data_IF_317434824852
#
_entry.id   IF_317434824852
#
_cell.length_a   1.000
_cell.length_b   1.000
_cell.length_c   1.000
_cell.angle_alpha   90.00
_cell.angle_beta   90.00
_cell.angle_gamma   90.00
#
_symmetry.space_group_name_H-M   'P 1'
#
loop_
_entity.id
_entity.type
_entity.pdbx_description
1 polymer ?
#
# COMPACT_ATOMS: atom_id res chain seq x y z
N UNK A 1 -38.37 24.71 13.93
CA UNK A 1 -36.68 24.47 13.52
C UNK A 1 -36.40 23.05 13.49
N UNK A 2 -36.93 22.91 11.87
CA UNK A 2 -36.76 21.11 11.50
C UNK A 2 -34.87 20.65 11.22
N UNK A 3 -35.10 19.00 12.10
CA UNK A 3 -33.47 18.48 12.44
C UNK A 3 -33.23 18.09 10.67
N UNK A 4 -32.00 18.51 10.39
CA UNK A 4 -31.98 17.80 9.38
C UNK A 4 -31.39 16.58 9.43
N UNK A 5 -31.98 15.19 9.54
CA UNK A 5 -31.70 13.79 9.36
C UNK A 5 -30.62 13.45 8.14
N UNK A 6 -29.26 13.16 8.25
CA UNK A 6 -28.38 13.12 7.43
C UNK A 6 -28.72 11.69 7.06
N UNK A 7 -29.41 11.64 5.70
CA UNK A 7 -29.35 10.61 4.84
C UNK A 7 -27.75 9.37 5.17
N UNK A 8 -27.69 8.20 5.91
CA UNK A 8 -26.68 7.72 5.48
C UNK A 8 -25.69 7.09 3.92
N UNK A 9 -25.87 7.06 3.91
CA UNK A 9 -24.78 6.30 1.85
C UNK A 9 -25.01 4.70 1.97
N UNK A 10 -26.23 4.88 1.60
CA UNK A 10 -26.45 2.53 1.66
C UNK A 10 -25.25 2.71 0.16
N UNK A 11 -24.40 2.14 0.89
CA UNK A 11 -22.94 1.37 0.13
C UNK A 11 -23.75 -0.41 -0.82
N UNK A 12 -23.67 0.01 -1.75
CA UNK A 12 -24.19 -1.44 -2.50
C UNK A 12 -23.60 -2.60 -1.70
N UNK A 13 -24.17 -3.41 -0.88
CA UNK A 13 -23.93 -4.54 -0.42
C UNK A 13 -22.83 -5.07 -1.69
N UNK A 14 -21.33 -5.98 -1.45
CA UNK A 14 -20.79 -6.34 -2.46
C UNK A 14 -21.01 -7.80 -2.58
N UNK A 15 -21.40 -8.18 -3.75
CA UNK A 15 -21.95 -9.99 -4.08
C UNK A 15 -20.49 -10.59 -3.66
N UNK A 16 -20.66 -11.72 -2.88
CA UNK A 16 -20.25 -13.18 -3.02
C UNK A 16 -18.78 -13.10 -3.14
N UNK A 17 -18.20 -12.81 -1.42
CA UNK A 17 -16.52 -13.41 -1.19
C UNK A 17 -16.82 -14.75 -1.60
N UNK A 18 -16.24 -15.37 -2.45
CA UNK A 18 -16.11 -16.37 -2.83
C UNK A 18 -14.05 -16.53 -2.48
N UNK A 19 -13.02 -17.07 -2.03
CA UNK A 19 -12.24 -17.70 -2.25
C UNK A 19 -10.94 -16.94 -2.72
N UNK A 20 -11.18 -15.20 -3.14
CA UNK A 20 -10.35 -14.34 -3.85
C UNK A 20 -9.44 -13.21 -2.93
N UNK A 21 -10.12 -13.59 -1.75
CA UNK A 21 -9.41 -12.54 -0.82
C UNK A 21 -7.47 -13.31 -0.38
N UNK A 22 -7.77 -14.56 -0.55
CA UNK A 22 -6.00 -14.58 0.18
C UNK A 22 -5.11 -14.49 -0.95
N UNK A 23 -5.64 -14.94 -2.02
CA UNK A 23 -4.34 -14.17 -3.58
C UNK A 23 -4.52 -13.25 -3.64
N UNK A 24 -5.67 -12.24 -3.75
CA UNK A 24 -5.41 -10.79 -3.52
C UNK A 24 -4.32 -10.07 -2.69
N UNK A 25 -4.45 -10.63 -1.21
CA UNK A 25 -3.42 -10.25 -0.26
C UNK A 25 -1.84 -10.90 -0.56
N UNK A 26 -2.01 -11.97 -0.64
CA UNK A 26 -0.38 -12.11 -1.42
C UNK A 26 -0.04 -11.57 -2.57
N UNK A 27 -0.74 -11.09 -3.07
CA UNK A 27 -0.16 -10.19 -4.42
C UNK A 27 -0.01 -8.77 -3.84
N UNK A 28 -0.57 -8.40 -3.34
CA UNK A 28 -0.40 -6.85 -2.61
C UNK A 28 0.74 -7.01 -1.81
N UNK A 29 1.47 -7.87 -1.18
CA UNK A 29 2.04 -8.48 -0.52
C UNK A 29 3.28 -8.40 -1.02
N UNK A 30 3.43 -8.92 -2.02
CA UNK A 30 4.31 -9.63 -3.14
C UNK A 30 5.20 -8.33 -4.06
N UNK A 31 3.73 -7.37 -4.48
CA UNK A 31 4.13 -6.14 -5.65
C UNK A 31 4.38 -5.00 -3.97
N UNK A 32 4.39 -5.00 -2.83
CA UNK A 32 4.88 -4.38 -1.93
C UNK A 32 6.21 -4.97 -1.62
N UNK A 33 6.66 -5.90 -1.64
CA UNK A 33 8.52 -5.83 -1.51
C UNK A 33 8.82 -6.11 -2.83
N UNK A 34 8.59 -5.92 -4.15
CA UNK A 34 8.77 -5.56 -5.48
C UNK A 34 9.50 -3.87 -5.45
N UNK A 35 8.25 -3.33 -4.61
CA UNK A 35 8.63 -2.05 -4.61
C UNK A 35 9.88 -1.26 -3.75
N UNK A 36 9.81 -2.52 -2.03
CA UNK A 36 10.97 -1.83 -1.27
C UNK A 36 12.35 -2.37 -1.99
N UNK A 37 11.97 -3.39 -2.70
CA UNK A 37 13.59 -4.19 -3.27
C UNK A 37 14.03 -3.06 -4.66
N UNK A 38 13.31 -2.54 -5.18
CA UNK A 38 13.42 -1.23 -6.40
C UNK A 38 14.29 -0.41 -5.06
N UNK A 39 13.50 0.38 -4.50
CA UNK A 39 13.56 1.41 -3.28
C UNK A 39 15.26 1.37 -3.00
N UNK A 40 15.26 0.06 -2.62
CA UNK A 40 16.95 -0.03 -1.90
C UNK A 40 17.64 -0.25 -3.11
N UNK A 41 17.62 -0.66 -3.82
CA UNK A 41 18.55 -0.59 -4.93
C UNK A 41 18.86 0.45 -5.41
N UNK A 42 17.66 1.67 -6.05
CA UNK A 42 18.50 2.68 -5.85
C UNK A 42 18.82 3.53 -5.24
N UNK A 43 18.63 3.48 -3.79
CA UNK A 43 18.69 3.90 -2.69
C UNK A 43 20.97 3.36 -2.45
N UNK A 44 20.82 1.84 -2.69
CA UNK A 44 22.29 2.02 -2.65
C UNK A 44 22.98 2.61 -4.13
N UNK A 45 22.81 2.48 -5.22
CA UNK A 45 23.00 3.41 -6.68
C UNK A 45 23.41 5.12 -5.77
N UNK A 46 22.28 5.68 -5.52
CA UNK A 46 22.53 6.83 -5.24
C UNK A 46 23.55 6.92 -4.14
N UNK A 47 23.53 6.15 -3.59
CA UNK A 47 25.12 6.50 -2.24
C UNK A 47 26.53 6.05 -3.03
N UNK A 48 26.39 5.04 -3.79
CA UNK A 48 27.44 4.73 -4.50
C UNK A 48 27.87 6.32 -5.50
N UNK A 49 26.65 7.01 -6.18
CA UNK A 49 27.56 7.66 -6.73
C UNK A 49 27.97 8.73 -6.61
N UNK A 50 26.81 9.71 -5.02
CA UNK A 50 27.02 10.43 -4.25
C UNK A 50 27.15 10.30 -2.61
N UNK A 51 27.96 9.34 -1.77
CA UNK A 51 28.21 9.29 -0.51
C UNK A 51 27.78 10.61 0.36
N UNK A 52 27.96 11.76 -0.66
CA UNK A 52 27.67 12.59 0.92
C UNK A 52 26.24 13.26 0.76
N UNK A 53 25.21 12.42 -0.28
CA UNK A 53 24.30 13.00 -0.19
C UNK A 53 24.05 14.68 -0.65
N UNK A 54 24.81 15.58 -1.52
CA UNK A 54 24.34 17.10 -1.84
C UNK A 54 24.34 17.29 -3.23
N UNK A 55 24.31 15.93 -3.65
CA UNK A 55 24.41 16.69 -5.34
C UNK A 55 22.90 16.42 -6.10
N UNK A 56 22.62 17.59 -6.42
CA UNK A 56 21.40 18.27 -6.76
C UNK A 56 21.14 16.95 -8.10
N UNK A 57 22.01 16.96 -8.79
CA UNK A 57 21.71 16.04 -10.01
C UNK A 57 21.16 14.75 -9.88
N UNK A 58 21.06 14.10 -8.54
CA UNK A 58 20.63 12.37 -7.94
C UNK A 58 19.11 13.02 -7.42
N UNK A 59 18.71 14.26 -7.23
CA UNK A 59 17.19 14.66 -6.34
C UNK A 59 16.12 14.01 -7.03
N UNK A 60 16.34 13.68 -8.43
CA UNK A 60 15.54 12.68 -9.24
C UNK A 60 15.37 11.34 -8.46
N UNK A 61 16.54 10.71 -8.70
CA UNK A 61 16.89 9.19 -7.91
C UNK A 61 16.27 9.15 -6.96
N UNK A 62 16.55 10.15 -5.97
CA UNK A 62 16.02 10.07 -4.49
C UNK A 62 15.00 10.38 -4.59
N UNK A 63 14.12 11.07 -5.44
CA UNK A 63 12.58 10.88 -5.86
C UNK A 63 12.17 9.64 -5.40
N UNK A 64 12.58 8.84 -6.45
CA UNK A 64 11.98 7.64 -7.22
C UNK A 64 12.04 6.40 -5.93
N UNK A 65 13.38 6.47 -4.82
CA UNK A 65 13.40 5.77 -4.11
C UNK A 65 11.87 5.81 -2.68
N UNK A 66 11.89 7.44 -2.69
CA UNK A 66 10.57 7.73 -1.82
C UNK A 66 8.94 7.72 -2.80
N UNK A 67 8.93 7.52 -3.93
CA UNK A 67 7.91 7.43 -4.33
C UNK A 67 7.40 5.71 -4.44
N UNK A 68 8.65 4.71 -3.98
CA UNK A 68 8.56 3.32 -4.20
C UNK A 68 8.03 2.72 -3.10
N UNK A 69 8.91 3.54 -1.95
CA UNK A 69 8.65 3.57 -0.52
C UNK A 69 7.24 3.68 0.02
N UNK A 70 6.49 5.06 -0.63
CA UNK A 70 5.51 5.27 -0.59
C UNK A 70 3.98 3.92 -1.10
N UNK A 71 4.32 3.84 -1.96
CA UNK A 71 3.70 2.89 -2.94
C UNK A 71 3.88 1.35 -2.17
N UNK A 72 4.89 1.07 -1.34
CA UNK A 72 5.18 -0.45 -0.95
C UNK A 72 4.00 0.15 0.50
N UNK A 73 4.48 1.38 0.83
CA UNK A 73 3.58 1.31 2.39
C UNK A 73 2.17 1.27 1.74
N UNK A 74 1.63 1.72 0.91
CA UNK A 74 0.11 2.11 0.33
C UNK A 74 -0.29 0.46 0.19
N UNK A 75 0.60 -0.10 -0.56
CA UNK A 75 -0.06 -1.79 -1.09
C UNK A 75 0.05 -2.73 0.78
N UNK A 76 0.76 -2.03 1.70
CA UNK A 76 0.42 -2.81 3.04
C UNK A 76 -0.62 -2.33 3.57
N UNK A 77 -0.79 -1.07 3.34
CA UNK A 77 -1.82 -0.37 4.19
C UNK A 77 -3.38 -0.98 3.36
N UNK A 78 -3.57 -1.45 2.29
CA UNK A 78 -4.59 -2.00 1.58
C UNK A 78 -4.63 -3.93 1.81
N UNK A 79 -3.41 -4.26 2.14
CA UNK A 79 -3.27 -5.66 2.26
C UNK A 79 -3.78 -5.44 4.02
N UNK A 80 -3.39 -4.40 4.84
CA UNK A 80 -3.97 -4.73 5.80
C UNK A 80 -5.27 -4.56 6.51
N UNK A 81 -5.94 -3.72 5.41
CA UNK A 81 -7.54 -3.59 5.48
C UNK A 81 -8.47 -4.58 4.91
N UNK A 82 -7.92 -5.62 4.08
CA UNK A 82 -8.31 -6.76 3.79
C UNK A 82 -8.44 -7.84 4.98
N UNK A 83 -7.32 -7.61 5.68
CA UNK A 83 -7.21 -8.65 6.63
C UNK A 83 -8.45 -8.42 7.56
N UNK A 84 -8.68 -7.13 7.81
CA UNK A 84 -9.54 -6.68 8.86
C UNK A 84 -10.86 -6.94 8.41
N UNK A 85 -11.36 -6.72 6.98
CA UNK A 85 -12.70 -7.15 6.36
C UNK A 85 -12.92 -8.59 6.79
N UNK A 86 -12.13 -9.86 7.40
CA UNK A 86 -12.38 -11.01 7.33
C UNK A 86 -12.81 -11.28 8.65
N UNK A 87 -14.57 -11.45 8.73
CA UNK A 87 -14.67 -11.57 10.66
C UNK A 87 -14.12 -12.92 11.17
N UNK A 88 -13.63 -12.80 12.50
CA UNK A 88 -13.28 -13.81 13.29
C UNK A 88 -14.49 -14.81 12.64
N UNK A 89 -13.76 -16.18 12.20
CA UNK A 89 -14.88 -17.32 12.48
C UNK A 89 -15.40 -18.04 13.17
N UNK A 90 -16.35 -17.74 13.26
CA UNK A 90 -17.39 -18.44 14.42
C UNK A 90 -16.63 -19.68 14.84
N UNK A 91 -16.03 -20.09 16.08
CA UNK A 91 -15.70 -21.99 16.23
C UNK A 91 -17.18 -22.63 16.05
N UNK A 92 -17.38 -23.70 15.00
CA UNK A 92 -18.14 -24.44 15.23
C UNK A 92 -18.04 -25.17 16.48
#
# INVERSE_FOLDING_TARGET
MADPRFASPSWPLRPGAGSRAPRELDDLLAHARTHDAVAECLADKAFRLDPSGSSPVLRPLRRMVRDHRIRALLLRGRAACIRSDDPPGTPS
#
